data_IF_310186610087
#
_entry.id   IF_310186610087
#
_cell.length_a   1.000
_cell.length_b   1.000
_cell.length_c   1.000
_cell.angle_alpha   90.00
_cell.angle_beta   90.00
_cell.angle_gamma   90.00
#
_symmetry.space_group_name_H-M   'P 1'
#
loop_
_entity.id
_entity.type
_entity.pdbx_description
1 polymer ?
#
# COMPACT_ATOMS: atom_id res chain seq x y z
N UNK A 1 3.19 -18.36 -9.27
CA UNK A 1 3.85 -16.74 -9.79
C UNK A 1 2.93 -15.83 -9.20
N UNK A 2 3.54 -14.38 -8.22
CA UNK A 2 3.22 -13.75 -7.07
C UNK A 2 2.98 -12.64 -8.44
N UNK A 3 1.64 -12.33 -8.24
CA UNK A 3 0.69 -11.47 -9.38
C UNK A 3 1.17 -9.57 -8.47
N UNK A 4 2.07 -8.88 -9.02
CA UNK A 4 2.26 -7.42 -8.93
C UNK A 4 1.11 -6.76 -8.63
N UNK A 5 0.80 -7.07 -9.64
CA UNK A 5 -1.22 -5.93 -9.80
C UNK A 5 -1.65 -6.87 -10.06
N UNK A 6 -3.11 -6.26 -9.93
CA UNK A 6 -4.14 -6.74 -9.99
C UNK A 6 -5.08 -6.05 -10.56
N UNK A 7 -6.05 -5.93 -11.28
CA UNK A 7 -6.76 -5.55 -12.19
C UNK A 7 -7.76 -5.10 -11.36
N UNK A 8 -8.43 -3.71 -11.23
CA UNK A 8 -9.95 -3.57 -10.69
C UNK A 8 -11.28 -4.54 -10.86
N UNK A 9 -10.95 -5.00 -12.24
CA UNK A 9 -11.93 -5.61 -12.78
C UNK A 9 -11.97 -6.98 -12.57
N UNK A 10 -10.97 -7.57 -11.83
CA UNK A 10 -10.64 -8.66 -11.03
C UNK A 10 -10.68 -8.66 -9.53
N UNK A 11 -10.78 -7.26 -8.76
CA UNK A 11 -10.93 -7.11 -7.73
C UNK A 11 -12.31 -7.32 -6.86
N UNK A 12 -12.17 -7.46 -6.03
CA UNK A 12 -13.53 -7.77 -4.58
C UNK A 12 -13.57 -7.45 -2.77
N UNK A 13 -14.26 -7.72 -2.66
CA UNK A 13 -13.72 -7.44 -1.25
C UNK A 13 -13.56 -8.67 -0.33
N UNK A 14 -13.65 -10.02 -0.91
CA UNK A 14 -12.74 -11.05 -0.93
C UNK A 14 -10.83 -10.20 -0.70
N UNK A 15 -10.68 -9.60 -1.26
CA UNK A 15 -9.32 -9.08 -1.67
C UNK A 15 -9.05 -7.81 -0.52
N UNK A 16 -9.53 -7.79 0.14
CA UNK A 16 -9.10 -6.76 1.23
C UNK A 16 -7.53 -6.79 1.64
N UNK A 17 -7.72 -7.75 2.23
CA UNK A 17 -6.06 -8.47 3.30
C UNK A 17 -4.84 -8.11 1.54
N UNK A 18 -5.27 -7.97 0.52
CA UNK A 18 -4.43 -8.10 -0.43
C UNK A 18 -3.86 -6.75 -0.77
N UNK A 19 -5.09 -5.94 -1.50
CA UNK A 19 -4.93 -4.31 -2.12
C UNK A 19 -5.76 -3.66 -1.00
N UNK A 20 -5.99 -3.59 0.36
CA UNK A 20 -6.75 -2.85 0.97
C UNK A 20 -8.00 -2.59 0.80
N UNK A 21 -8.61 -2.19 1.63
CA UNK A 21 -10.42 -1.52 1.61
C UNK A 21 -10.76 -0.08 0.65
N UNK A 22 -9.97 0.08 -0.08
CA UNK A 22 -10.19 1.17 -1.08
C UNK A 22 -10.01 0.56 -2.48
N UNK A 23 -9.20 0.05 -2.33
CA UNK A 23 -8.72 -0.82 -3.76
C UNK A 23 -10.35 -1.99 -4.05
N UNK A 24 -10.17 -2.83 -3.06
CA UNK A 24 -10.90 -3.91 -2.76
C UNK A 24 -13.11 -3.25 -3.28
N UNK A 25 -13.03 -1.96 -2.76
CA UNK A 25 -13.83 -0.81 -3.08
C UNK A 25 -14.25 -0.67 -4.18
N UNK A 26 -12.86 -0.28 -4.80
CA UNK A 26 -12.67 -0.06 -6.37
C UNK A 26 -13.29 -1.49 -7.48
N UNK A 27 -13.14 -2.18 -6.71
CA UNK A 27 -13.32 -3.57 -7.90
C UNK A 27 -14.81 -3.86 -7.45
N UNK A 28 -15.39 -4.02 -6.53
CA UNK A 28 -16.98 -3.98 -6.27
C UNK A 28 -17.30 -2.96 -7.27
N UNK A 29 -17.13 -1.69 -7.53
CA UNK A 29 -17.69 -0.61 -7.60
C UNK A 29 -17.83 -0.97 -9.35
N UNK A 30 -16.65 -1.27 -9.91
CA UNK A 30 -16.04 -1.74 -11.57
C UNK A 30 -17.30 -2.92 -11.67
N UNK A 31 -17.11 -3.94 -10.50
CA UNK A 31 -17.49 -5.01 -11.30
C UNK A 31 -19.64 -5.13 -10.92
N UNK A 32 -20.05 -3.86 -9.68
CA UNK A 32 -21.51 -4.20 -9.98
C UNK A 32 -22.32 -2.81 -10.46
N UNK A 33 -21.55 -1.80 -10.04
CA UNK A 33 -22.10 -0.66 -10.97
C UNK A 33 -21.94 -0.29 -12.43
N UNK A 34 -20.52 -0.32 -12.71
CA UNK A 34 -20.39 -0.43 -14.23
C UNK A 34 -21.83 -0.56 -14.75
N UNK A 35 -22.55 -1.84 -14.71
CA UNK A 35 -23.29 -2.14 -15.46
C UNK A 35 -24.77 -1.84 -15.37
N UNK A 36 -24.93 -1.21 -14.24
CA UNK A 36 -25.96 0.42 -13.85
C UNK A 36 -25.59 2.03 -14.11
N UNK A 37 -24.74 1.93 -15.26
CA UNK A 37 -24.01 3.44 -16.32
C UNK A 37 -23.18 4.35 -14.89
N UNK A 38 -23.16 3.32 -14.00
CA UNK A 38 -22.04 4.16 -13.20
C UNK A 38 -20.53 4.45 -13.65
N UNK A 39 -19.93 5.15 -14.21
CA UNK A 39 -18.46 5.51 -14.37
C UNK A 39 -17.56 5.35 -13.72
N UNK A 40 -16.68 4.21 -13.63
CA UNK A 40 -15.60 4.24 -12.70
C UNK A 40 -14.36 3.84 -13.55
N UNK A 41 -13.28 4.72 -13.31
CA UNK A 41 -12.25 4.90 -13.80
C UNK A 41 -11.45 3.54 -13.78
N UNK A 42 -10.89 2.93 -14.47
CA UNK A 42 -10.14 1.66 -14.75
C UNK A 42 -8.83 1.86 -14.27
N UNK A 43 -8.07 0.45 -13.70
CA UNK A 43 -6.67 0.71 -12.93
C UNK A 43 -6.36 -0.54 -12.95
N UNK A 44 -5.42 -0.52 -11.53
CA UNK A 44 -4.88 -1.65 -10.92
C UNK A 44 -4.46 -1.11 -9.92
N UNK A 45 -4.28 -2.41 -8.96
CA UNK A 45 -3.62 -2.27 -7.42
C UNK A 45 -2.67 -2.91 -7.24
N UNK A 46 -1.65 -2.61 -6.94
CA UNK A 46 -0.09 -2.90 -6.04
C UNK A 46 -0.72 -3.82 -4.67
N UNK A 47 -0.24 -5.23 -5.05
CA UNK A 47 -0.43 -6.04 -3.85
C UNK A 47 0.42 -5.59 -2.64
N UNK A 48 -0.34 -6.13 -1.23
CA UNK A 48 0.38 -5.86 -0.24
C UNK A 48 1.44 -6.62 -0.21
N UNK A 49 2.11 -7.88 -1.22
CA UNK A 49 3.05 -8.23 -1.03
C UNK A 49 4.41 -7.91 -1.95
N UNK A 50 3.80 -7.20 -2.98
CA UNK A 50 4.67 -6.33 -3.96
C UNK A 50 5.63 -4.90 -2.68
N UNK A 51 4.56 -4.12 -2.00
CA UNK A 51 4.96 -3.24 -0.56
C UNK A 51 5.94 -4.35 0.15
N UNK A 52 5.53 -5.72 0.40
CA UNK A 52 6.82 -5.98 1.50
C UNK A 52 8.33 -6.85 0.77
N UNK A 53 8.22 -6.95 -0.49
CA UNK A 53 9.17 -7.02 -1.24
C UNK A 53 9.99 -5.74 -1.19
N UNK A 54 9.46 -5.12 -1.73
CA UNK A 54 9.97 -3.40 -1.97
C UNK A 54 10.53 -2.99 -0.39
N UNK A 55 10.09 -2.77 0.55
CA UNK A 55 10.59 -3.10 1.58
C UNK A 55 11.92 -3.77 1.94
N UNK A 56 11.48 -4.96 1.68
CA UNK A 56 12.62 -6.24 2.08
C UNK A 56 14.04 -6.29 1.25
N UNK A 57 14.03 -5.67 -0.16
CA UNK A 57 14.74 -5.70 -0.59
C UNK A 57 15.94 -5.35 -0.30
N UNK A 58 16.58 -4.06 0.15
CA UNK A 58 17.69 -3.31 0.70
C UNK A 58 18.00 -3.64 2.12
N UNK A 59 16.87 -4.23 2.88
CA UNK A 59 17.26 -4.52 4.18
C UNK A 59 16.55 -2.97 5.00
N UNK A 60 15.62 -2.32 4.16
CA UNK A 60 14.66 -0.81 4.40
C UNK A 60 13.92 -0.85 5.42
N UNK A 61 13.06 -2.24 5.69
CA UNK A 61 12.14 -2.97 6.48
C UNK A 61 12.59 -2.83 8.04
N UNK A 62 13.83 -3.26 8.12
CA UNK A 62 14.43 -2.91 9.54
C UNK A 62 15.20 -1.91 10.01
N UNK A 63 15.47 -1.19 8.85
CA UNK A 63 15.82 0.21 9.36
C UNK A 63 14.75 0.94 9.77
N UNK A 64 13.28 0.70 9.26
CA UNK A 64 11.77 1.76 9.66
C UNK A 64 11.94 1.26 11.22
N UNK A 65 11.84 -0.05 11.09
CA UNK A 65 11.79 -1.45 12.43
C UNK A 65 12.25 -0.45 13.50
N UNK A 66 13.96 -0.29 13.94
CA UNK A 66 14.38 0.49 14.21
C UNK A 66 14.88 1.56 14.93
N UNK A 67 14.03 3.01 13.47
CA UNK A 67 14.12 3.27 13.44
C UNK A 67 12.75 4.11 14.88
N UNK A 68 11.72 3.23 14.04
CA UNK A 68 10.33 3.51 15.32
C UNK A 68 10.33 2.58 16.76
N UNK A 69 10.90 1.63 16.84
CA UNK A 69 11.22 0.99 18.25
C UNK A 69 11.23 1.50 19.36
N UNK A 70 12.08 2.88 19.56
CA UNK A 70 12.96 3.32 20.23
C UNK A 70 11.96 4.83 20.10
N UNK A 71 11.03 5.27 19.37
CA UNK A 71 10.30 6.18 19.23
C UNK A 71 9.13 6.73 20.11
N UNK A 72 8.93 7.56 21.06
CA UNK A 72 7.42 8.18 21.87
C UNK A 72 6.79 8.92 20.94
N UNK A 73 5.31 7.87 20.70
CA UNK A 73 4.47 8.89 19.75
C UNK A 73 3.91 10.09 20.43
N UNK A 74 4.14 10.02 21.47
CA UNK A 74 3.56 11.41 22.33
C UNK A 74 4.27 12.64 22.37
N UNK A 75 6.26 12.40 22.36
CA UNK A 75 7.08 13.60 21.50
C UNK A 75 6.91 13.57 19.75
N UNK A 76 5.76 14.47 19.34
CA UNK A 76 5.24 15.47 18.42
C UNK A 76 6.19 15.56 17.00
N UNK A 77 7.53 16.43 17.86
CA UNK A 77 8.96 16.89 17.60
C UNK A 77 9.28 15.43 16.87
N UNK A 78 9.58 14.46 18.06
CA UNK A 78 10.60 13.58 17.23
C UNK A 78 9.88 12.08 16.61
N UNK A 79 8.42 12.45 16.15
CA UNK A 79 7.32 11.77 16.06
C UNK A 79 6.98 12.18 14.18
N UNK A 80 7.27 13.51 14.43
CA UNK A 80 7.67 14.56 13.02
C UNK A 80 8.36 14.11 11.58
N UNK A 81 10.21 13.98 12.81
CA UNK A 81 11.10 13.95 12.64
C UNK A 81 11.14 12.04 11.73
N UNK A 82 11.05 11.57 12.51
CA UNK A 82 11.33 10.01 12.26
C UNK A 82 10.30 9.63 11.22
N UNK A 83 8.69 9.84 10.86
CA UNK A 83 8.43 10.18 9.39
C UNK A 83 8.65 11.03 8.22
N UNK A 84 8.85 12.35 8.61
CA UNK A 84 9.99 12.33 7.61
C UNK A 84 11.15 11.76 6.98
N UNK A 85 11.91 11.27 8.02
CA UNK A 85 12.99 10.38 7.53
C UNK A 85 12.69 9.14 7.34
N UNK A 86 11.74 8.06 7.17
CA UNK A 86 11.50 7.08 6.84
C UNK A 86 10.44 7.14 5.58
N UNK A 87 9.58 8.62 5.28
CA UNK A 87 9.37 8.62 3.74
C UNK A 87 10.54 9.08 2.84
N UNK A 88 11.83 10.03 3.26
CA UNK A 88 12.53 10.32 2.18
C UNK A 88 13.33 8.60 2.07
N UNK A 89 13.62 8.06 3.32
CA UNK A 89 14.32 6.40 2.94
C UNK A 89 13.53 5.63 1.90
N UNK A 90 11.81 5.84 1.92
CA UNK A 90 11.20 5.36 0.96
C UNK A 90 11.01 5.43 -0.68
N UNK A 91 11.01 6.91 -0.82
CA UNK A 91 11.38 7.83 -1.75
C UNK A 91 12.65 7.31 -2.46
N UNK A 92 13.75 7.18 -1.88
CA UNK A 92 14.90 7.20 -2.19
C UNK A 92 15.61 5.64 -2.38
N UNK A 93 14.43 4.63 -2.61
CA UNK A 93 14.37 2.80 -2.49
C UNK A 93 14.41 2.09 -3.73
N UNK A 94 14.76 2.05 -4.66
CA UNK A 94 14.33 2.02 -6.26
C UNK A 94 13.84 0.62 -6.04
N UNK A 95 12.95 0.07 -7.26
CA UNK A 95 11.99 -0.78 -7.34
C UNK A 95 12.98 -1.77 -7.50
#
# INVERSE_FOLDING_TARGET
MTQSIRWFSELGMADLEQVGGKNASLGEMVSHLTRLGVQVPDGFATTSEVYREFLGATGLAERIDQRLTALDTDDTIALAEAGREIRELVIAQPF
#
